data_IF_825338797939
#
_entry.id   IF_825338797939
#
_cell.length_a   1.000
_cell.length_b   1.000
_cell.length_c   1.000
_cell.angle_alpha   90.00
_cell.angle_beta   90.00
_cell.angle_gamma   90.00
#
_symmetry.space_group_name_H-M   'P 1'
#
loop_
_entity.id
_entity.type
_entity.pdbx_description
1 polymer ?
#
# COMPACT_ATOMS: atom_id res chain seq x y z
N UNK A 1 -14.20 -1.13 -4.22
CA UNK A 1 -13.91 -0.77 -2.33
C UNK A 1 -15.29 -0.04 -1.95
N UNK A 2 -15.46 1.24 -2.87
CA UNK A 2 -16.30 2.09 -2.50
C UNK A 2 -17.62 1.59 -2.27
N UNK A 3 -18.23 0.99 -3.18
CA UNK A 3 -19.15 0.52 -2.95
C UNK A 3 -19.89 -0.20 -2.03
N UNK A 4 -18.74 -1.31 -1.60
CA UNK A 4 -18.51 -2.34 -0.53
C UNK A 4 -19.24 -1.37 0.61
N UNK A 5 -17.96 -0.12 1.02
CA UNK A 5 -18.16 0.94 2.41
C UNK A 5 -19.34 1.26 2.51
N UNK A 6 -19.68 1.78 0.46
CA UNK A 6 -21.34 2.27 0.98
C UNK A 6 -22.03 1.41 1.94
N UNK A 7 -22.37 0.11 0.96
CA UNK A 7 -23.38 -0.94 1.31
C UNK A 7 -23.27 -1.14 2.73
N UNK A 8 -21.98 -1.34 3.52
CA UNK A 8 -21.84 -1.72 4.64
C UNK A 8 -22.31 -1.02 5.85
N UNK A 9 -22.15 0.09 5.21
CA UNK A 9 -21.86 1.75 6.37
C UNK A 9 -20.56 1.81 6.94
N UNK A 10 -19.36 1.34 5.97
CA UNK A 10 -18.15 1.64 6.51
C UNK A 10 -17.48 3.18 6.39
N UNK A 11 -17.40 3.69 7.49
CA UNK A 11 -16.18 4.97 7.13
C UNK A 11 -14.89 4.39 6.49
N UNK A 12 -14.67 5.59 6.03
CA UNK A 12 -13.26 5.82 4.92
C UNK A 12 -12.09 5.41 5.95
N UNK A 13 -12.01 5.77 6.90
CA UNK A 13 -11.30 5.49 8.47
C UNK A 13 -10.86 4.16 8.75
N UNK A 14 -12.00 3.48 8.45
CA UNK A 14 -11.91 1.96 8.40
C UNK A 14 -11.35 1.35 7.42
N UNK A 15 -11.44 1.78 6.73
CA UNK A 15 -10.82 1.38 5.22
C UNK A 15 -9.32 0.93 4.83
N UNK A 16 -8.49 -0.07 5.12
CA UNK A 16 -7.00 -0.04 5.26
C UNK A 16 -6.85 -0.64 3.83
N UNK A 17 -5.70 0.00 2.83
CA UNK A 17 -5.30 -0.49 1.96
C UNK A 17 -3.80 -0.75 1.91
N UNK A 18 -3.97 -1.64 1.23
CA UNK A 18 -2.62 -1.96 0.85
C UNK A 18 -2.02 -2.07 -0.49
N UNK A 19 -1.03 -1.16 -0.65
CA UNK A 19 -0.43 -0.69 -2.55
C UNK A 19 0.93 -1.07 -2.48
N UNK A 20 1.25 -1.24 -3.69
CA UNK A 20 2.56 -1.03 -4.30
C UNK A 20 3.17 0.42 -4.08
N UNK A 21 4.44 0.33 -3.77
CA UNK A 21 5.15 1.97 -4.04
C UNK A 21 6.10 1.93 -4.97
N UNK A 22 6.32 2.34 -6.24
CA UNK A 22 7.42 1.85 -7.00
C UNK A 22 8.67 3.48 -6.42
N UNK A 23 8.19 4.35 -5.58
CA UNK A 23 9.24 5.12 -5.17
C UNK A 23 9.57 4.99 -3.78
N UNK A 24 9.52 4.11 -3.24
CA UNK A 24 9.69 3.13 -2.26
C UNK A 24 10.94 2.20 -2.58
N UNK A 25 12.78 1.99 -2.16
CA UNK A 25 13.51 0.49 -2.12
C UNK A 25 12.66 -0.37 -1.78
N UNK A 26 12.97 -1.28 -2.57
CA UNK A 26 12.39 -3.09 -2.12
C UNK A 26 12.28 -2.93 -1.11
N UNK A 27 11.25 -4.03 -0.25
CA UNK A 27 11.62 -4.36 1.22
C UNK A 27 10.72 -3.13 1.68
N UNK A 28 10.89 -1.79 1.51
CA UNK A 28 10.26 -0.36 2.62
C UNK A 28 8.94 -0.54 2.64
N UNK A 29 8.58 -0.48 4.24
CA UNK A 29 7.16 -0.44 4.02
C UNK A 29 6.84 1.29 4.81
N UNK A 30 5.70 1.97 3.89
CA UNK A 30 5.32 3.00 4.87
C UNK A 30 4.20 3.23 5.09
N UNK A 31 3.16 3.24 6.27
CA UNK A 31 2.31 3.91 6.75
C UNK A 31 1.70 5.23 6.64
N UNK A 32 0.72 5.52 6.21
CA UNK A 32 0.02 6.73 6.03
C UNK A 32 -1.81 6.60 6.61
N UNK A 33 -2.14 7.68 7.17
CA UNK A 33 -3.02 8.03 7.42
C UNK A 33 -4.13 8.17 6.78
N UNK A 34 -3.15 8.91 5.70
CA UNK A 34 -4.06 10.07 4.65
C UNK A 34 -3.33 10.06 3.49
N UNK A 35 -3.53 10.70 2.21
CA UNK A 35 -2.84 11.45 1.26
C UNK A 35 -3.47 10.98 -0.05
N UNK A 36 -2.73 12.02 -0.94
CA UNK A 36 -2.91 11.56 -2.60
C UNK A 36 -2.77 10.15 -3.14
N UNK A 37 -2.60 9.59 -4.30
CA UNK A 37 -2.42 8.46 -4.79
C UNK A 37 -0.96 8.33 -5.28
N UNK A 38 -0.44 9.53 -5.44
CA UNK A 38 0.44 9.56 -5.69
C UNK A 38 1.29 8.78 -7.12
N UNK A 39 0.56 9.13 -8.14
CA UNK A 39 0.20 8.23 -9.69
C UNK A 39 0.21 6.92 -9.97
N UNK A 40 -0.59 6.65 -8.52
CA UNK A 40 -0.96 5.10 -8.13
C UNK A 40 -2.39 5.08 -8.83
N UNK A 41 -2.67 3.87 -9.74
CA UNK A 41 -4.16 4.17 -10.46
C UNK A 41 -5.13 3.33 -9.50
N UNK A 42 -4.88 2.45 -8.97
CA UNK A 42 -5.29 1.55 -7.69
C UNK A 42 -6.28 2.40 -6.54
N UNK A 43 -4.68 3.33 -6.33
CA UNK A 43 -5.50 4.38 -4.98
C UNK A 43 -6.12 5.20 -5.55
N UNK A 44 -5.73 6.04 -7.11
CA UNK A 44 -6.53 6.68 -7.64
C UNK A 44 -7.92 6.67 -7.31
N UNK A 45 -8.43 5.45 -8.02
CA UNK A 45 -9.33 4.95 -8.06
C UNK A 45 -10.31 4.74 -7.19
N UNK A 46 -10.03 3.86 -5.83
CA UNK A 46 -10.46 3.73 -4.76
C UNK A 46 -10.64 5.30 -3.90
N UNK A 47 -9.73 6.18 -4.01
CA UNK A 47 -10.00 7.47 -3.59
C UNK A 47 -11.05 7.90 -4.21
N UNK A 48 -11.62 8.37 -5.48
CA UNK A 48 -12.74 8.65 -6.53
C UNK A 48 -14.01 7.95 -5.57
N UNK A 49 -13.88 6.20 -5.73
CA UNK A 49 -14.94 5.73 -5.21
C UNK A 49 -15.25 5.68 -3.95
N UNK A 50 -14.56 6.01 -2.76
CA UNK A 50 -14.30 6.14 -1.49
C UNK A 50 -15.26 7.74 -1.16
N UNK A 51 -14.85 9.10 -2.15
CA UNK A 51 -14.65 10.48 -2.00
C UNK A 51 -13.85 10.87 -1.29
N UNK A 52 -12.79 10.66 -0.71
CA UNK A 52 -11.82 10.83 0.22
C UNK A 52 -10.63 10.27 0.16
N UNK A 53 -9.48 10.56 0.79
CA UNK A 53 -8.16 10.69 0.68
C UNK A 53 -8.27 9.68 2.02
N UNK A 54 -9.12 10.43 2.79
CA UNK A 54 -8.44 10.21 4.20
C UNK A 54 -9.00 8.59 4.73
N UNK A 55 -8.21 7.76 4.39
CA UNK A 55 -8.04 6.44 5.01
C UNK A 55 -6.60 5.96 5.03
N UNK A 56 -6.44 4.70 6.05
CA UNK A 56 -5.05 4.52 5.81
C UNK A 56 -5.08 3.53 5.17
N UNK A 57 -3.57 3.64 4.96
CA UNK A 57 -2.76 2.95 3.40
C UNK A 57 -1.45 2.67 4.09
N UNK A 58 -1.08 1.52 3.60
CA UNK A 58 0.15 0.98 3.67
C UNK A 58 1.30 0.39 2.75
N UNK A 59 1.82 0.75 2.20
CA UNK A 59 2.74 0.83 1.09
C UNK A 59 3.73 0.11 1.45
N UNK A 60 4.04 -0.42 0.02
CA UNK A 60 4.92 -1.66 -0.11
C UNK A 60 5.97 -0.93 -1.41
N UNK A 61 7.37 -0.87 -0.75
CA UNK A 61 8.29 -0.28 -1.78
C UNK A 61 8.67 -1.73 -2.55
N UNK A 62 8.53 -1.58 -4.28
CA UNK A 62 8.54 -2.57 -4.95
C UNK A 62 9.71 -1.70 -5.98
N UNK A 63 10.34 -1.10 -5.71
CA UNK A 63 11.51 -0.36 -6.38
C UNK A 63 11.18 0.78 -7.92
N UNK A 64 11.73 1.06 -8.43
CA UNK A 64 11.39 1.51 -9.47
C UNK A 64 11.88 0.64 -10.56
N UNK A 65 11.47 0.46 -11.73
CA UNK A 65 11.96 -0.22 -12.77
C UNK A 65 13.28 0.32 -13.31
N UNK A 66 14.21 -1.27 -13.72
CA UNK A 66 15.47 -0.75 -14.15
C UNK A 66 15.48 -0.11 -15.96
N UNK A 67 14.46 -0.51 -16.10
CA UNK A 67 13.73 -0.39 -17.78
C UNK A 67 12.71 1.06 -17.84
N UNK A 68 12.78 2.29 -18.30
CA UNK A 68 12.10 2.92 -18.38
C UNK A 68 11.01 3.02 -19.40
N UNK A 69 11.28 1.77 -20.26
CA UNK A 69 9.75 1.73 -21.43
C UNK A 69 9.18 0.30 -21.07
N UNK A 70 9.52 0.02 -19.40
CA UNK A 70 8.49 -1.16 -18.99
C UNK A 70 7.57 -0.43 -18.18
N UNK A 71 5.94 -0.80 -18.42
CA UNK A 71 5.14 -0.18 -18.11
C UNK A 71 5.02 -0.37 -16.17
N UNK A 72 4.57 -0.07 -15.73
CA UNK A 72 4.46 -0.48 -14.26
C UNK A 72 4.44 -1.52 -13.98
N UNK A 73 3.07 -2.14 -14.43
CA UNK A 73 2.27 -3.19 -14.39
C UNK A 73 3.52 -4.17 -14.81
N UNK A 74 4.31 -4.09 -15.73
CA UNK A 74 5.11 -5.40 -16.28
C UNK A 74 5.84 -5.70 -14.76
N UNK A 75 6.33 -4.48 -14.50
CA UNK A 75 7.59 -4.24 -12.82
C UNK A 75 6.31 -5.07 -12.13
N UNK A 76 5.54 -4.86 -11.79
CA UNK A 76 4.66 -4.92 -10.33
C UNK A 76 4.38 -6.49 -10.32
N UNK A 77 3.95 -7.09 -11.83
CA UNK A 77 3.67 -8.28 -11.91
C UNK A 77 4.57 -8.96 -12.13
N UNK A 78 5.78 -8.56 -12.65
CA UNK A 78 6.87 -9.53 -13.09
C UNK A 78 7.50 -9.93 -12.16
N UNK A 79 7.75 -11.37 -12.04
CA UNK A 79 8.15 -12.11 -10.75
C UNK A 79 9.95 -11.20 -10.55
N UNK A 80 10.14 -10.44 -9.37
CA UNK A 80 11.32 -10.61 -8.79
C UNK A 80 11.96 -12.07 -9.05
N UNK A 81 13.34 -11.89 -9.03
CA UNK A 81 14.30 -13.15 -8.77
C UNK A 81 15.11 -12.82 -7.68
N UNK A 82 15.81 -13.69 -7.08
CA UNK A 82 16.86 -13.74 -6.27
C UNK A 82 16.75 -12.98 -5.00
N UNK A 83 17.45 -12.22 -5.03
CA UNK A 83 17.49 -11.43 -3.55
C UNK A 83 16.46 -10.26 -3.58
N UNK A 84 16.23 -9.94 -4.50
CA UNK A 84 14.89 -9.03 -4.78
C UNK A 84 13.59 -9.83 -4.28
N UNK A 85 13.25 -10.98 -4.83
CA UNK A 85 11.75 -11.99 -4.35
C UNK A 85 11.79 -12.35 -3.19
N UNK A 86 13.16 -12.73 -2.10
CA UNK A 86 13.05 -13.02 -0.68
C UNK A 86 13.03 -11.42 -0.15
N UNK A 87 13.42 -10.31 -0.62
CA UNK A 87 13.61 -9.09 0.31
C UNK A 87 11.73 -8.82 0.36
N UNK A 88 11.18 -8.75 -0.63
CA UNK A 88 9.88 -8.63 -1.24
C UNK A 88 9.02 -9.41 -0.15
N UNK A 89 8.94 -10.88 -0.23
CA UNK A 89 8.31 -11.98 0.68
C UNK A 89 8.12 -11.10 2.30
N UNK A 90 9.47 -10.97 2.55
CA UNK A 90 9.83 -10.35 3.80
C UNK A 90 8.72 -9.37 4.14
N UNK A 91 8.77 -8.32 3.04
CA UNK A 91 8.54 -6.93 3.31
C UNK A 91 6.64 -7.20 3.01
N UNK A 92 6.35 -8.38 2.73
CA UNK A 92 4.72 -8.64 2.90
C UNK A 92 4.09 -9.38 4.01
N UNK A 93 5.23 -10.08 4.34
CA UNK A 93 4.81 -10.56 5.82
C UNK A 93 5.04 -9.51 6.95
N UNK A 94 5.77 -8.79 6.66
CA UNK A 94 5.86 -7.10 7.84
C UNK A 94 4.39 -6.64 7.68
N UNK A 95 4.03 -6.66 6.33
CA UNK A 95 2.79 -5.52 5.51
C UNK A 95 1.73 -6.26 6.56
N UNK A 96 2.01 -7.70 6.26
CA UNK A 96 0.71 -8.41 7.50
C UNK A 96 1.19 -7.83 8.65
N UNK A 97 1.56 -7.95 9.63
CA UNK A 97 2.11 -7.46 11.13
C UNK A 97 2.14 -6.10 11.64
N UNK A 98 2.31 -5.41 10.08
CA UNK A 98 1.38 -4.09 10.05
C UNK A 98 -0.02 -4.02 10.09
N UNK A 99 -0.58 -4.28 8.99
CA UNK A 99 -2.01 -4.40 9.36
C UNK A 99 -2.95 -4.53 10.71
N UNK A 100 -2.08 -5.79 11.26
CA UNK A 100 -2.46 -6.39 12.27
C UNK A 100 -2.10 -4.92 13.44
N UNK A 101 -1.24 -4.25 13.60
CA UNK A 101 -1.29 -3.53 13.99
C UNK A 101 -1.96 -2.10 13.63
N UNK A 102 -1.98 -1.52 12.87
CA UNK A 102 -2.92 -1.20 12.35
C UNK A 102 -4.42 -1.03 12.94
N UNK A 103 -5.18 -2.10 12.90
CA UNK A 103 -6.58 -2.84 13.47
C UNK A 103 -6.06 -2.96 14.45
N UNK A 104 -4.88 -2.99 15.15
CA UNK A 104 -5.38 -3.66 16.88
C UNK A 104 -4.90 -2.20 17.80
N UNK A 105 -3.44 -1.38 17.11
CA UNK A 105 -3.21 -0.08 18.08
C UNK A 105 -3.48 1.00 17.31
N UNK A 106 -3.98 0.85 16.15
CA UNK A 106 -4.27 2.33 15.48
C UNK A 106 -2.80 3.00 14.33
N UNK A 107 -3.42 3.50 13.33
CA UNK A 107 -2.60 3.98 12.77
C UNK A 107 -0.97 4.84 12.91
N UNK A 108 -1.26 5.34 14.26
CA UNK A 108 0.24 5.96 14.81
C UNK A 108 0.90 5.21 15.20
N UNK A 109 0.42 4.39 16.47
CA UNK A 109 1.55 3.22 16.74
C UNK A 109 2.07 2.31 15.82
N UNK A 110 1.25 1.99 14.75
CA UNK A 110 2.11 1.39 13.70
C UNK A 110 3.50 2.12 12.45
N UNK A 111 2.33 3.26 12.60
CA UNK A 111 3.61 4.57 11.92
C UNK A 111 4.69 4.39 12.69
N UNK A 112 4.68 4.00 14.03
CA UNK A 112 5.77 4.07 14.99
C UNK A 112 6.65 3.00 15.21
N UNK A 113 6.27 1.63 14.61
CA UNK A 113 6.80 0.58 14.73
C UNK A 113 7.41 0.21 13.05
N UNK A 114 6.50 0.12 12.43
CA UNK A 114 7.26 0.01 10.67
C UNK A 114 7.18 1.53 10.26
N UNK A 115 7.46 2.09 10.11
CA UNK A 115 7.58 3.31 9.18
C UNK A 115 9.38 3.50 9.20
#
# INVERSE_FOLDING_TARGET
VGEAARFYKVPADHVLVISDDVSLPVGKLRIRKSGSAGGHNGLKNIIQHLGTDAFPRIKVGVGMPDHPDHEMIDWVIGKPQGEEAKTLRAALDRAADAALSVIDEGPDRAMNRFN
#
